data_IF_557433857691
#
_entry.id   IF_557433857691
#
_cell.length_a   1.000
_cell.length_b   1.000
_cell.length_c   1.000
_cell.angle_alpha   90.00
_cell.angle_beta   90.00
_cell.angle_gamma   90.00
#
_symmetry.space_group_name_H-M   'P 1'
#
loop_
_entity.id
_entity.type
_entity.pdbx_description
1 polymer ?
#
# COMPACT_ATOMS: atom_id res chain seq x y z
N UNK A 1 -27.33 41.04 33.09
CA UNK A 1 -26.63 39.28 32.69
C UNK A 1 -27.12 38.61 31.16
N UNK A 2 -27.37 39.32 30.68
CA UNK A 2 -27.71 38.91 28.75
C UNK A 2 -26.20 38.63 28.24
N UNK A 3 -25.04 39.60 28.63
CA UNK A 3 -23.82 40.07 28.28
C UNK A 3 -22.98 39.02 28.28
N UNK A 4 -22.64 38.15 29.61
CA UNK A 4 -22.23 36.91 29.81
C UNK A 4 -22.44 35.93 28.78
N UNK A 5 -23.38 35.79 28.90
CA UNK A 5 -24.27 34.36 27.94
C UNK A 5 -23.52 34.47 26.56
N UNK A 6 -24.05 35.50 26.24
CA UNK A 6 -23.51 35.22 24.64
C UNK A 6 -21.52 35.17 24.28
N UNK A 7 -20.85 35.69 25.36
CA UNK A 7 -19.47 35.72 25.31
C UNK A 7 -19.41 33.72 25.51
N UNK A 8 -19.43 33.17 26.26
CA UNK A 8 -20.03 31.59 26.82
C UNK A 8 -20.48 31.18 25.30
N UNK A 9 -22.08 31.66 24.69
CA UNK A 9 -21.86 30.85 23.20
C UNK A 9 -21.30 31.09 22.09
N UNK A 10 -20.64 32.28 22.39
CA UNK A 10 -19.27 32.57 20.96
C UNK A 10 -17.98 31.70 21.58
N UNK A 11 -17.74 31.29 22.31
CA UNK A 11 -16.31 30.09 23.26
C UNK A 11 -16.87 28.54 22.98
N UNK A 12 -18.62 28.39 23.23
CA UNK A 12 -18.63 27.20 22.79
C UNK A 12 -18.69 26.68 21.35
N UNK A 13 -19.09 27.41 20.69
CA UNK A 13 -19.40 27.62 19.53
C UNK A 13 -17.91 27.62 18.49
N UNK A 14 -16.98 28.28 19.50
CA UNK A 14 -15.53 28.12 18.99
C UNK A 14 -14.89 26.87 19.46
N UNK A 15 -15.34 26.17 20.32
CA UNK A 15 -14.65 24.83 20.74
C UNK A 15 -15.28 23.73 19.84
N UNK A 16 -16.53 24.12 19.15
CA UNK A 16 -17.12 22.94 18.56
C UNK A 16 -16.63 23.41 17.02
N UNK A 17 -16.24 24.49 16.79
CA UNK A 17 -15.37 24.59 15.52
C UNK A 17 -13.95 24.16 15.52
N UNK A 18 -13.13 24.26 16.58
CA UNK A 18 -11.87 23.33 16.83
C UNK A 18 -11.75 21.99 16.72
N UNK A 19 -13.09 21.22 17.16
CA UNK A 19 -12.75 19.97 17.03
C UNK A 19 -13.04 19.39 15.59
N UNK A 20 -13.63 20.09 14.49
CA UNK A 20 -14.24 19.90 12.95
C UNK A 20 -12.80 19.76 12.53
N UNK A 21 -11.71 20.12 13.24
CA UNK A 21 -10.24 20.29 12.18
C UNK A 21 -10.09 18.86 12.23
N UNK A 22 -10.19 17.98 13.37
CA UNK A 22 -9.71 16.45 13.80
C UNK A 22 -11.09 14.99 13.30
N UNK A 23 -12.24 15.39 12.59
CA UNK A 23 -12.46 14.30 12.55
C UNK A 23 -12.19 14.28 10.53
N UNK A 24 -11.40 13.36 10.48
CA UNK A 24 -11.28 12.01 9.84
C UNK A 24 -12.01 12.52 8.48
N UNK A 25 -11.36 12.47 7.41
CA UNK A 25 -11.53 12.59 5.74
C UNK A 25 -12.19 10.64 5.75
N UNK A 26 -13.51 10.48 5.02
CA UNK A 26 -13.58 9.23 4.97
C UNK A 26 -13.07 8.05 4.22
N UNK A 27 -12.98 6.60 4.79
CA UNK A 27 -12.09 6.03 4.45
C UNK A 27 -12.09 5.74 3.15
N UNK A 28 -11.50 5.98 2.07
CA UNK A 28 -10.64 5.27 0.65
C UNK A 28 -10.08 4.45 0.87
N UNK A 29 -10.64 3.44 1.72
CA UNK A 29 -9.88 2.25 1.30
C UNK A 29 -10.53 1.24 0.31
N UNK A 30 -9.30 1.46 -1.03
CA UNK A 30 -9.08 0.51 -1.72
C UNK A 30 -7.95 0.56 -2.62
N UNK A 31 -7.18 1.35 -2.17
CA UNK A 31 -5.95 1.15 -3.27
C UNK A 31 -4.54 1.84 -2.53
N UNK A 32 -3.75 1.10 -1.46
CA UNK A 32 -2.77 1.11 -0.93
C UNK A 32 -3.06 -0.08 0.18
N UNK A 33 -2.38 -1.36 -0.26
CA UNK A 33 -1.29 -2.31 1.55
C UNK A 33 -0.77 -3.00 0.56
N UNK A 34 0.59 -2.94 1.39
CA UNK A 34 0.69 -4.01 2.29
C UNK A 34 1.52 -3.36 3.89
N UNK A 35 0.90 -2.88 4.02
CA UNK A 35 1.58 -2.73 5.93
C UNK A 35 0.38 -3.75 6.82
N UNK A 36 1.10 -5.44 6.02
CA UNK A 36 1.29 -6.28 7.46
C UNK A 36 2.31 -6.47 7.75
N UNK A 37 2.78 -5.81 8.71
CA UNK A 37 3.87 -6.23 9.78
C UNK A 37 4.24 -5.09 11.42
N UNK A 38 3.70 -4.16 11.26
CA UNK A 38 3.87 -3.12 12.30
C UNK A 38 2.57 -2.12 12.25
N UNK A 39 1.55 -2.25 11.52
CA UNK A 39 0.61 -1.26 11.39
C UNK A 39 0.89 -0.04 11.36
N UNK A 40 2.45 0.96 11.31
CA UNK A 40 2.75 2.27 11.03
C UNK A 40 2.13 2.88 9.65
N UNK A 41 1.92 3.98 9.69
CA UNK A 41 1.69 4.50 8.68
C UNK A 41 3.00 5.45 8.16
N UNK A 42 4.29 5.67 8.97
CA UNK A 42 5.48 6.09 8.48
C UNK A 42 6.28 5.48 7.65
N UNK A 43 6.80 6.21 6.78
CA UNK A 43 7.05 5.79 5.10
C UNK A 43 8.04 6.70 4.43
N UNK A 44 9.39 6.22 3.95
CA UNK A 44 10.61 6.98 3.69
C UNK A 44 10.29 6.20 2.20
N UNK A 45 10.77 7.38 0.75
CA UNK A 45 11.03 6.88 -0.36
C UNK A 45 12.50 5.83 -0.12
N UNK A 46 12.44 5.05 -0.79
CA UNK A 46 13.76 3.95 -1.28
C UNK A 46 14.09 3.49 -2.15
N UNK A 47 14.82 4.60 -2.96
CA UNK A 47 14.98 4.42 -4.78
C UNK A 47 13.32 4.22 -5.49
N UNK A 48 13.89 3.53 -6.83
CA UNK A 48 12.96 3.33 -7.88
C UNK A 48 12.97 2.04 -8.27
N UNK A 49 12.06 1.09 -8.42
CA UNK A 49 12.17 0.09 -9.74
C UNK A 49 12.70 0.40 -10.87
N UNK A 50 13.23 -0.32 -12.02
CA UNK A 50 13.90 -0.09 -13.29
C UNK A 50 13.04 0.05 -14.15
N UNK A 51 11.96 0.28 -13.76
CA UNK A 51 10.23 0.73 -14.80
C UNK A 51 9.96 1.91 -13.92
N UNK A 52 10.88 2.69 -13.23
CA UNK A 52 10.36 3.80 -12.72
C UNK A 52 10.11 3.95 -12.07
N UNK A 53 8.63 3.28 -11.11
CA UNK A 53 7.83 3.59 -10.02
C UNK A 53 8.84 3.18 -8.86
N UNK A 54 8.07 4.26 -7.80
CA UNK A 54 9.03 4.48 -6.65
C UNK A 54 8.47 3.42 -5.42
N UNK A 55 9.85 3.14 -4.78
CA UNK A 55 10.09 1.77 -3.58
C UNK A 55 10.02 2.99 -2.24
N UNK A 56 9.19 1.95 -1.56
CA UNK A 56 8.52 2.91 -0.13
C UNK A 56 9.37 1.99 0.62
N UNK A 57 9.63 2.63 1.94
CA UNK A 57 10.38 1.50 3.35
C UNK A 57 9.62 2.34 4.30
N UNK A 58 8.74 1.28 5.37
CA UNK A 58 8.22 1.79 6.46
C UNK A 58 9.57 2.04 7.70
N UNK A 59 9.61 3.30 8.31
CA UNK A 59 10.43 3.57 8.80
C UNK A 59 10.90 2.87 10.41
N UNK A 60 9.90 2.26 10.87
CA UNK A 60 9.53 1.53 11.66
C UNK A 60 10.19 0.15 11.81
N UNK A 61 9.01 -0.56 11.10
CA UNK A 61 10.16 -2.50 10.91
C UNK A 61 10.46 -2.65 9.15
N UNK A 62 11.24 -1.46 8.61
CA UNK A 62 12.09 -1.73 7.64
C UNK A 62 11.42 -2.33 6.24
N UNK A 63 10.24 -2.80 6.35
CA UNK A 63 9.81 -3.39 5.26
C UNK A 63 9.52 -2.51 3.94
N UNK A 64 9.86 -3.17 2.54
CA UNK A 64 10.22 -2.21 1.70
C UNK A 64 8.53 -2.73 1.15
N UNK A 65 7.64 -2.22 0.17
CA UNK A 65 7.03 -2.30 -0.74
C UNK A 65 6.98 -1.44 -2.13
N UNK A 66 6.26 -1.23 -3.59
CA UNK A 66 6.10 -0.79 -4.22
C UNK A 66 4.49 -0.25 -4.21
N UNK A 67 4.29 1.17 -5.06
CA UNK A 67 3.36 1.68 -4.61
C UNK A 67 2.64 0.84 -5.78
N UNK A 68 1.52 1.06 -5.87
CA UNK A 68 0.32 0.29 -6.74
C UNK A 68 0.78 -1.10 -7.94
N UNK A 69 1.68 -2.13 -7.14
CA UNK A 69 2.60 -2.72 -8.04
C UNK A 69 1.67 -3.89 -9.21
N UNK A 70 2.08 -3.04 -10.34
CA UNK A 70 1.53 -3.74 -11.77
C UNK A 70 1.97 -5.26 -11.70
N UNK A 71 1.02 -6.18 -11.10
CA UNK A 71 1.05 -7.74 -10.89
C UNK A 71 1.10 -8.21 -12.04
N UNK A 72 2.11 -9.25 -12.51
CA UNK A 72 1.59 -9.29 -13.99
C UNK A 72 1.24 -11.13 -13.41
N UNK A 73 -0.27 -11.22 -13.92
CA UNK A 73 -0.77 -12.41 -13.03
C UNK A 73 -0.26 -13.60 -14.22
N UNK A 74 0.47 -14.35 -13.99
CA UNK A 74 0.54 -15.79 -15.28
C UNK A 74 -0.83 -16.51 -15.00
N UNK A 75 -1.39 -16.92 -16.49
CA UNK A 75 -2.13 -17.74 -16.67
C UNK A 75 -2.18 -19.06 -16.12
N UNK A 76 -3.07 -19.47 -15.45
CA UNK A 76 -3.63 -20.93 -14.77
C UNK A 76 -2.76 -21.82 -15.76
N UNK A 77 -3.51 -21.88 -17.27
CA UNK A 77 -2.26 -22.79 -17.86
C UNK A 77 -0.89 -22.70 -18.16
N UNK A 78 -0.45 -21.06 -18.18
CA UNK A 78 0.91 -21.29 -18.26
C UNK A 78 1.54 -21.94 -16.76
N UNK A 79 0.66 -21.99 -15.58
CA UNK A 79 1.63 -22.09 -14.37
C UNK A 79 1.12 -24.23 -14.50
N UNK A 80 0.29 -24.33 -14.95
CA UNK A 80 0.00 -25.74 -15.20
C UNK A 80 0.99 -26.16 -16.05
N UNK A 81 1.75 -25.59 -17.11
CA UNK A 81 2.80 -26.07 -18.06
C UNK A 81 3.86 -26.33 -17.44
N UNK A 82 4.30 -24.92 -16.47
CA UNK A 82 5.72 -25.21 -15.59
C UNK A 82 5.67 -25.89 -14.40
N UNK A 83 4.73 -26.52 -14.05
CA UNK A 83 4.39 -27.85 -13.33
C UNK A 83 4.48 -28.73 -13.71
N UNK A 84 4.44 -29.39 -14.82
CA UNK A 84 4.70 -30.26 -15.48
C UNK A 84 6.09 -30.47 -16.38
N UNK A 85 6.62 -29.33 -15.98
CA UNK A 85 8.30 -28.74 -16.75
C UNK A 85 9.17 -29.16 -15.55
N UNK A 86 8.60 -28.48 -14.25
CA UNK A 86 9.22 -29.18 -12.87
C UNK A 86 9.50 -30.44 -13.07
N UNK A 87 8.48 -31.31 -13.15
CA UNK A 87 8.66 -32.74 -12.97
C UNK A 87 9.50 -33.63 -13.70
N UNK A 88 9.34 -32.89 -14.90
CA UNK A 88 10.66 -33.47 -15.87
C UNK A 88 11.80 -32.95 -15.53
N UNK A 89 12.09 -32.40 -14.45
CA UNK A 89 13.67 -31.95 -14.04
C UNK A 89 13.95 -30.70 -14.83
N UNK A 90 13.37 -29.95 -15.92
CA UNK A 90 14.16 -29.42 -16.27
C UNK A 90 14.59 -27.80 -15.60
N UNK A 91 15.84 -27.26 -15.61
CA UNK A 91 16.38 -26.29 -14.95
C UNK A 91 15.39 -24.83 -14.86
N UNK A 92 14.89 -24.00 -13.82
CA UNK A 92 14.35 -22.83 -14.18
C UNK A 92 14.79 -21.85 -15.65
N UNK A 93 16.06 -21.92 -15.64
CA UNK A 93 16.35 -21.20 -16.62
C UNK A 93 15.73 -21.94 -17.73
N UNK A 94 16.02 -23.12 -18.32
CA UNK A 94 15.29 -23.83 -19.25
C UNK A 94 13.68 -23.32 -19.67
N UNK A 95 13.29 -23.59 -18.09
CA UNK A 95 11.53 -23.46 -17.85
C UNK A 95 11.60 -21.57 -18.82
N UNK A 96 12.61 -20.81 -17.97
CA UNK A 96 12.25 -19.48 -18.42
C UNK A 96 11.86 -19.23 -19.78
N UNK A 97 12.70 -19.57 -20.86
CA UNK A 97 13.29 -20.27 -22.21
C UNK A 97 11.56 -20.54 -22.77
N UNK A 98 11.72 -21.69 -22.09
CA UNK A 98 10.17 -22.40 -23.20
C UNK A 98 8.30 -21.72 -22.89
N UNK A 99 8.92 -21.04 -21.66
CA UNK A 99 6.92 -20.54 -20.86
C UNK A 99 7.43 -18.90 -21.24
N UNK A 100 8.42 -18.36 -21.11
CA UNK A 100 8.62 -16.48 -21.19
C UNK A 100 8.50 -16.36 -20.01
N UNK A 101 8.52 -16.85 -19.12
CA UNK A 101 8.25 -16.29 -17.63
C UNK A 101 9.41 -16.11 -16.63
N UNK A 102 9.72 -14.97 -16.22
CA UNK A 102 10.47 -14.32 -15.76
C UNK A 102 10.47 -14.40 -14.07
N UNK A 103 11.17 -15.35 -13.09
CA UNK A 103 11.13 -15.55 -11.81
C UNK A 103 11.93 -14.03 -10.49
#
# INVERSE_FOLDING_TARGET
MTFMINIFFWLLSGLLKYQSSTEQSPPLVHLYSPVKRCGSHHRIKNGSIPKGKPKRQCKECGRQFVINPTNKTVSDETKQLIDKLLLERISLRGIARVTGVSW
#
